data_IF_247266360300
#
_entry.id   IF_247266360300
#
_cell.length_a   1.000
_cell.length_b   1.000
_cell.length_c   1.000
_cell.angle_alpha   90.00
_cell.angle_beta   90.00
_cell.angle_gamma   90.00
#
_symmetry.space_group_name_H-M   'P 1'
#
loop_
_entity.id
_entity.type
_entity.pdbx_description
1 polymer ?
#
# COMPACT_ATOMS: atom_id res chain seq x y z
N UNK A 1 2.10 11.39 -22.32
CA UNK A 1 3.60 10.35 -22.26
C UNK A 1 3.92 9.24 -22.15
N UNK A 2 4.10 8.67 -22.28
CA UNK A 2 4.03 6.43 -22.02
C UNK A 2 3.95 6.21 -20.43
N UNK A 3 3.08 5.39 -19.96
CA UNK A 3 3.24 5.43 -18.41
C UNK A 3 4.42 4.44 -18.85
N UNK A 4 4.79 4.93 -17.30
CA UNK A 4 6.14 4.44 -16.68
C UNK A 4 5.55 3.04 -15.82
N UNK A 5 6.45 1.87 -16.91
CA UNK A 5 6.25 0.06 -16.51
C UNK A 5 7.69 0.17 -15.42
N UNK A 6 7.27 -0.48 -14.22
CA UNK A 6 7.91 -1.25 -13.24
C UNK A 6 8.17 -2.45 -13.24
N UNK A 7 9.20 -3.33 -13.20
CA UNK A 7 8.91 -4.54 -13.61
C UNK A 7 8.84 -5.11 -12.08
N UNK A 8 7.72 -6.24 -12.24
CA UNK A 8 7.28 -6.59 -11.01
C UNK A 8 7.86 -8.01 -10.95
N UNK A 9 8.42 -8.49 -11.57
CA UNK A 9 8.66 -10.00 -12.32
C UNK A 9 7.72 -10.76 -12.41
N UNK A 10 8.17 -12.22 -12.09
CA UNK A 10 7.07 -13.60 -12.61
C UNK A 10 5.91 -13.05 -11.68
N UNK A 11 4.67 -12.85 -11.93
CA UNK A 11 3.53 -12.56 -11.36
C UNK A 11 2.44 -13.46 -11.46
N UNK A 12 1.21 -13.99 -10.90
CA UNK A 12 0.13 -14.87 -10.89
C UNK A 12 -0.75 -14.57 -10.32
N UNK A 13 -2.13 -14.37 -10.93
CA UNK A 13 -3.05 -13.94 -10.48
C UNK A 13 -4.06 -15.19 -9.69
N UNK A 14 -3.98 -15.55 -8.11
CA UNK A 14 -4.56 -16.78 -7.35
C UNK A 14 -6.12 -16.41 -7.38
N UNK A 15 -6.87 -17.28 -7.24
CA UNK A 15 -8.56 -17.06 -6.96
C UNK A 15 -9.14 -18.07 -5.89
N UNK A 16 -9.26 -17.68 -4.66
CA UNK A 16 -9.34 -18.01 -3.77
C UNK A 16 -10.88 -17.49 -3.02
N UNK A 17 -11.92 -18.21 -2.57
CA UNK A 17 -13.15 -17.79 -1.87
C UNK A 17 -13.63 -16.71 -1.95
N UNK A 18 -13.80 -16.18 -3.87
CA UNK A 18 -14.20 -15.04 -4.09
C UNK A 18 -12.82 -14.05 -4.27
N UNK A 19 -12.13 -14.16 -4.09
CA UNK A 19 -10.72 -13.29 -3.74
C UNK A 19 -10.03 -13.55 -5.26
N UNK A 20 -9.78 -12.21 -5.77
CA UNK A 20 -8.90 -12.46 -6.73
C UNK A 20 -6.71 -11.92 -5.87
N UNK A 21 -6.32 -12.81 -6.06
CA UNK A 21 -4.88 -12.31 -4.60
C UNK A 21 -4.04 -12.21 -6.12
N UNK A 22 -3.03 -10.73 -6.76
CA UNK A 22 -1.85 -10.94 -7.27
C UNK A 22 -0.95 -11.52 -6.34
N UNK A 23 0.12 -11.87 -6.76
CA UNK A 23 1.45 -12.49 -5.92
C UNK A 23 2.73 -12.38 -7.13
N UNK A 24 3.81 -11.90 -6.61
CA UNK A 24 4.50 -11.62 -7.99
C UNK A 24 6.28 -11.62 -6.77
N UNK A 25 7.14 -12.09 -8.17
CA UNK A 25 8.79 -12.39 -7.11
C UNK A 25 9.56 -11.01 -6.98
N UNK A 26 9.17 -10.43 -7.53
CA UNK A 26 9.94 -8.72 -7.05
C UNK A 26 9.35 -8.24 -6.13
N UNK A 27 10.03 -6.98 -4.71
CA UNK A 27 9.17 -6.28 -4.04
C UNK A 27 8.79 -5.03 -5.35
N UNK A 28 7.76 -4.84 -5.02
CA UNK A 28 7.36 -3.72 -6.14
C UNK A 28 5.84 -2.78 -4.90
N UNK A 29 5.53 -1.96 -4.92
CA UNK A 29 4.59 -1.23 -4.72
C UNK A 29 3.24 -1.03 -5.77
N UNK A 30 1.96 -0.72 -5.30
CA UNK A 30 1.15 -0.65 -6.42
C UNK A 30 0.88 0.98 -6.97
N UNK A 31 1.00 1.00 -8.09
CA UNK A 31 1.24 2.68 -8.31
C UNK A 31 -0.84 2.70 -8.91
N UNK A 32 -1.28 2.07 -9.57
CA UNK A 32 -2.46 2.39 -10.10
C UNK A 32 -3.36 1.25 -10.88
N UNK A 33 -4.63 1.16 -11.27
CA UNK A 33 -5.48 0.09 -11.50
C UNK A 33 -4.92 -0.87 -12.48
N UNK A 34 -4.04 -0.79 -13.47
CA UNK A 34 -3.49 -1.07 -14.52
C UNK A 34 -2.81 -2.63 -13.85
N UNK A 35 -2.41 -2.91 -12.39
CA UNK A 35 -1.89 -3.89 -11.81
C UNK A 35 -2.98 -5.04 -12.18
N UNK A 36 -4.21 -4.88 -11.86
CA UNK A 36 -4.87 -5.43 -12.17
C UNK A 36 -5.72 -6.06 -13.14
N UNK A 37 -5.92 -4.92 -14.53
CA UNK A 37 -6.56 -5.31 -15.90
C UNK A 37 -5.50 -5.88 -16.33
N UNK A 38 -4.27 -6.02 -16.05
CA UNK A 38 -2.98 -6.83 -16.81
C UNK A 38 -3.49 -8.41 -16.36
N UNK A 39 -3.81 -8.38 -15.18
CA UNK A 39 -4.68 -9.84 -15.18
C UNK A 39 -6.03 -10.39 -15.56
N UNK A 40 -6.69 -9.04 -16.83
CA UNK A 40 -8.28 -9.73 -17.03
C UNK A 40 -9.07 -8.97 -16.00
N UNK A 41 -8.80 -8.88 -14.75
CA UNK A 41 -9.62 -8.20 -13.43
C UNK A 41 -9.93 -6.76 -13.79
N UNK A 42 -11.77 -6.85 -13.87
CA UNK A 42 -12.57 -5.53 -13.78
C UNK A 42 -12.76 -5.12 -12.64
N UNK A 43 -12.06 -4.19 -12.16
CA UNK A 43 -11.98 -3.78 -11.16
C UNK A 43 -13.39 -2.71 -10.61
N UNK A 44 -14.18 -2.58 -11.73
CA UNK A 44 -15.72 -1.92 -11.68
C UNK A 44 -16.54 -2.62 -10.81
N UNK A 45 -16.44 -4.29 -11.61
CA UNK A 45 -17.09 -5.29 -10.76
C UNK A 45 -16.89 -5.78 -9.09
N UNK A 46 -15.53 -5.10 -8.80
CA UNK A 46 -15.30 -5.33 -7.12
C UNK A 46 -15.56 -4.64 -6.34
N UNK A 47 -16.12 -4.74 -4.97
CA UNK A 47 -16.50 -3.75 -4.02
C UNK A 47 -15.35 -3.21 -3.43
N UNK A 48 -14.39 -3.85 -3.08
CA UNK A 48 -13.23 -3.64 -2.34
C UNK A 48 -12.00 -3.95 -3.17
N UNK A 49 -10.99 -2.95 -3.56
CA UNK A 49 -9.26 -3.03 -3.78
C UNK A 49 -8.35 -2.77 -2.52
N UNK A 50 -7.57 -3.65 -2.35
CA UNK A 50 -6.68 -3.62 -1.46
C UNK A 50 -5.42 -3.67 -2.50
N UNK A 51 -4.42 -2.68 -1.69
CA UNK A 51 -3.04 -2.46 -2.65
C UNK A 51 -2.36 -2.01 -1.19
N UNK A 52 -0.85 -2.77 -1.37
CA UNK A 52 0.19 -2.19 -1.16
C UNK A 52 1.10 -1.34 -1.10
N UNK A 53 0.33 -0.01 -0.75
CA UNK A 53 1.36 1.47 -1.37
C UNK A 53 0.84 2.10 -0.11
N UNK A 54 1.92 2.87 0.03
CA UNK A 54 1.78 3.92 1.18
C UNK A 54 1.05 5.54 0.60
N UNK A 55 1.94 5.91 -0.25
CA UNK A 55 1.18 6.80 -1.03
C UNK A 55 0.84 6.83 -2.26
N UNK A 56 1.54 6.42 -3.36
CA UNK A 56 1.79 6.46 -5.30
C UNK A 56 0.69 5.99 -5.62
N UNK A 57 -0.01 5.22 -4.83
CA UNK A 57 -1.16 4.59 -5.33
C UNK A 57 -2.22 5.42 -5.28
N UNK A 58 -1.85 6.86 -4.42
CA UNK A 58 -3.34 7.70 -4.53
C UNK A 58 -3.99 8.15 -5.69
N UNK A 59 -3.27 8.72 -6.49
CA UNK A 59 -3.26 9.60 -7.54
C UNK A 59 -3.68 8.35 -8.91
N UNK A 60 -3.14 7.41 -8.97
CA UNK A 60 -3.89 5.97 -9.94
C UNK A 60 -5.22 5.54 -9.59
N UNK A 61 -5.99 5.54 -7.92
CA UNK A 61 -7.16 5.03 -8.21
C UNK A 61 -8.26 6.43 -7.90
N UNK A 62 -7.70 7.39 -6.81
CA UNK A 62 -8.77 7.87 -6.97
C UNK A 62 -9.85 8.43 -8.32
N UNK A 63 -9.43 8.71 -9.44
CA UNK A 63 -10.12 8.45 -10.34
C UNK A 63 -11.06 7.58 -10.69
N UNK A 64 -11.09 6.03 -9.64
CA UNK A 64 -11.70 5.29 -10.18
C UNK A 64 -12.56 4.73 -8.82
N UNK A 65 -11.81 5.14 -7.68
CA UNK A 65 -12.56 4.56 -6.23
C UNK A 65 -13.75 5.40 -5.78
N UNK A 66 -14.83 5.28 -4.66
CA UNK A 66 -15.60 6.45 -4.47
C UNK A 66 -15.45 6.78 -3.14
N UNK A 67 -13.92 6.08 -2.74
CA UNK A 67 -13.35 6.47 -1.46
C UNK A 67 -12.41 5.66 -1.39
N UNK A 68 -11.02 6.64 -0.93
CA UNK A 68 -9.54 5.72 -0.27
C UNK A 68 -10.01 5.70 0.86
N UNK A 69 -9.46 4.29 1.87
CA UNK A 69 -8.77 4.44 2.88
C UNK A 69 -7.93 3.73 3.49
N UNK A 70 -7.41 4.94 3.89
CA UNK A 70 -6.22 4.23 4.57
C UNK A 70 -6.10 3.33 6.09
N UNK A 71 -4.79 2.22 5.80
CA UNK A 71 -5.45 0.82 6.68
C UNK A 71 -3.82 0.86 7.61
N UNK A 72 -3.75 0.81 8.96
CA UNK A 72 -2.93 0.58 10.01
C UNK A 72 -2.57 -0.80 9.88
N UNK A 73 -2.68 -1.27 9.14
CA UNK A 73 -2.16 -3.07 9.48
C UNK A 73 -0.48 -2.76 10.33
N UNK A 74 -0.93 -4.64 10.84
CA UNK A 74 0.50 -4.63 11.59
C UNK A 74 1.50 -4.64 10.65
N UNK A 75 2.54 -4.93 10.96
CA UNK A 75 4.03 -5.19 10.01
C UNK A 75 5.04 -4.09 10.40
N UNK A 76 6.01 -3.92 9.16
CA UNK A 76 7.54 -3.30 9.41
C UNK A 76 7.08 -1.71 9.04
N UNK A 77 6.42 -1.43 8.63
CA UNK A 77 5.75 0.03 8.08
C UNK A 77 4.69 0.79 8.59
N UNK A 78 4.28 0.14 9.72
CA UNK A 78 2.64 0.76 10.66
C UNK A 78 2.48 2.16 10.44
N UNK A 79 2.18 3.01 9.89
CA UNK A 79 1.76 4.10 9.92
C UNK A 79 1.98 4.85 11.68
N UNK A 80 1.53 3.70 12.95
CA UNK A 80 1.59 4.35 14.21
C UNK A 80 2.95 4.14 14.38
N UNK A 81 3.70 4.80 14.60
CA UNK A 81 5.28 4.91 14.49
C UNK A 81 5.50 4.08 16.17
N UNK A 82 5.05 5.24 17.42
CA UNK A 82 4.60 4.71 18.71
C UNK A 82 4.48 3.40 18.82
N UNK A 83 4.18 2.72 17.93
CA UNK A 83 3.78 1.17 18.17
C UNK A 83 4.71 0.14 17.73
N UNK A 84 5.60 0.41 17.01
CA UNK A 84 6.82 -0.13 16.22
C UNK A 84 7.97 -0.24 17.97
N UNK A 85 8.40 -1.33 17.90
CA UNK A 85 9.47 -2.08 19.41
C UNK A 85 10.74 -1.30 18.62
N UNK A 86 11.15 -0.21 18.70
CA UNK A 86 12.41 0.35 18.33
C UNK A 86 13.35 0.04 19.16
N UNK A 87 14.85 -0.13 18.87
CA UNK A 87 16.10 -0.93 19.71
C UNK A 87 16.89 0.24 19.82
N UNK A 88 16.78 1.24 18.68
CA UNK A 88 18.27 1.88 18.12
C UNK A 88 18.35 3.03 17.69
N UNK A 89 16.33 3.80 18.09
CA UNK A 89 16.23 5.41 17.72
C UNK A 89 16.23 5.81 19.14
N UNK A 90 16.66 6.96 19.57
CA UNK A 90 16.35 7.59 20.04
C UNK A 90 14.89 8.07 20.50
N UNK A 91 14.28 8.23 21.09
CA UNK A 91 12.67 8.28 21.54
C UNK A 91 12.47 9.77 22.35
N UNK A 92 13.30 10.74 22.44
CA UNK A 92 13.11 12.19 23.05
C UNK A 92 12.99 13.20 21.46
N UNK A 93 11.67 12.60 20.98
CA UNK A 93 11.26 13.10 19.67
C UNK A 93 9.85 13.07 19.63
N UNK A 94 8.72 14.07 19.19
CA UNK A 94 7.99 13.91 18.77
C UNK A 94 7.45 12.47 17.97
N UNK A 95 6.75 11.83 18.03
CA UNK A 95 5.58 11.83 18.74
C UNK A 95 5.57 10.97 20.05
N UNK A 96 7.01 10.60 20.39
CA UNK A 96 7.28 9.51 22.02
C UNK A 96 7.12 10.59 22.69
N UNK A 97 7.50 11.88 22.70
CA UNK A 97 7.39 13.30 23.48
C UNK A 97 6.65 14.67 22.77
N UNK A 98 5.93 15.20 23.19
CA UNK A 98 4.72 16.28 22.62
C UNK A 98 5.64 17.14 22.38
N UNK A 99 6.52 17.87 23.35
CA UNK A 99 7.45 18.64 22.53
C UNK A 99 8.53 18.41 23.63
N UNK A 100 9.41 17.57 22.60
CA UNK A 100 10.96 17.56 23.17
C UNK A 100 11.91 18.60 23.27
N UNK A 101 11.46 19.87 23.05
CA UNK A 101 12.26 21.39 23.07
C UNK A 101 11.93 21.74 24.69
N UNK A 102 11.27 21.75 25.49
CA UNK A 102 10.41 22.43 26.53
C UNK A 102 11.63 22.12 27.79
N UNK A 103 11.61 23.44 28.16
CA UNK A 103 12.78 23.27 28.92
C UNK A 103 12.92 22.58 30.22
#
# INVERSE_FOLDING_TARGET
GDPMRIPCGTAVCLHCNGIDIIVNTKRVQVFGPMVFTNFGIDISQKQLLVVKSNQHFYAGFEPVASEILYMASPGSVAPRFTQIPYTRVDLHKFPWVENPFAA
#
